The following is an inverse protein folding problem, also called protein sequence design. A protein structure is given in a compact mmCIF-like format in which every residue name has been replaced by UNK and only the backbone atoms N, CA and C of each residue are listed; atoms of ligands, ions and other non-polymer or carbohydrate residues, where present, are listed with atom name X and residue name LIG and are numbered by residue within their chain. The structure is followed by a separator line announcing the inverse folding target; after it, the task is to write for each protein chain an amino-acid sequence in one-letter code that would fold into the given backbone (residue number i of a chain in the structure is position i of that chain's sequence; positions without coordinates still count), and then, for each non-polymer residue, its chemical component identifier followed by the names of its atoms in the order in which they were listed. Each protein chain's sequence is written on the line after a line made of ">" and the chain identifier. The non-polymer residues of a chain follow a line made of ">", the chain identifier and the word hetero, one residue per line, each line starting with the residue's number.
data_IF_803866228814
#
_entry.id   IF_803866228814
#
_cell.length_a   1.000
_cell.length_b   1.000
_cell.length_c   1.000
_cell.angle_alpha   90.00
_cell.angle_beta   90.00
_cell.angle_gamma   90.00
#
_symmetry.space_group_name_H-M   'P 1'
#
loop_
_entity.id
_entity.type
_entity.pdbx_description
1 polymer ?
#
# COMPACT_ATOMS: atom_id res chain seq x y z
N UNK A 1 0.13 0.02 9.26
CA UNK A 1 0.37 1.49 9.51
C UNK A 1 0.31 2.40 7.94
N UNK A 2 -0.12 2.88 7.52
CA UNK A 2 0.39 3.95 5.94
C UNK A 2 0.47 5.11 6.14
N UNK A 3 1.87 5.28 5.43
CA UNK A 3 2.54 6.12 5.17
C UNK A 3 2.14 6.76 3.84
N UNK A 4 2.17 7.72 3.63
CA UNK A 4 1.92 9.14 2.65
C UNK A 4 3.18 9.86 2.81
N UNK A 5 3.85 10.34 1.60
CA UNK A 5 5.08 11.12 1.61
C UNK A 5 4.58 12.62 0.82
N UNK A 6 4.74 13.59 0.97
CA UNK A 6 4.63 14.89 0.63
C UNK A 6 5.67 14.91 -0.72
N UNK A 7 6.63 14.29 -1.03
CA UNK A 7 7.89 14.27 -1.78
C UNK A 7 8.05 12.89 -1.68
N UNK A 8 9.00 12.39 -3.33
CA UNK A 8 9.27 11.11 -3.30
C UNK A 8 9.91 10.58 -2.99
N UNK A 9 10.75 9.86 -2.19
CA UNK A 9 11.61 9.46 -1.43
C UNK A 9 12.15 8.26 -2.34
N UNK A 10 13.83 8.17 -2.39
CA UNK A 10 14.75 7.38 -3.17
C UNK A 10 14.42 6.37 -2.56
N UNK A 11 14.25 5.41 -3.28
CA UNK A 11 14.25 3.94 -2.96
C UNK A 11 14.39 2.86 -4.33
N UNK A 12 15.32 2.10 -3.36
CA UNK A 12 15.72 0.87 -4.28
C UNK A 12 14.44 -0.31 -4.86
N UNK A 13 13.49 0.64 -5.85
CA UNK A 13 12.91 -0.33 -6.59
C UNK A 13 13.08 -0.91 -7.40
N UNK A 14 11.97 -2.13 -8.01
CA UNK A 14 12.52 -2.34 -9.40
C UNK A 14 12.77 -2.33 -10.93
N UNK A 15 12.04 -1.21 -10.59
CA UNK A 15 11.65 -0.17 -11.57
C UNK A 15 12.78 0.66 -11.99
N UNK A 16 13.70 1.32 -10.49
CA UNK A 16 14.20 2.65 -10.42
C UNK A 16 13.66 3.78 -9.64
N UNK A 17 12.38 4.00 -9.80
CA UNK A 17 11.51 5.44 -9.67
C UNK A 17 11.08 5.29 -8.11
N UNK A 18 11.42 6.90 -7.86
CA UNK A 18 10.95 6.74 -6.54
C UNK A 18 9.50 6.97 -6.01
N UNK A 19 9.47 6.37 -4.52
CA UNK A 19 8.49 6.21 -3.86
C UNK A 19 7.30 6.97 -3.28
N UNK A 20 6.39 7.41 -3.31
CA UNK A 20 5.24 8.41 -3.00
C UNK A 20 4.61 7.70 -1.86
N UNK A 21 4.26 6.44 -1.94
CA UNK A 21 3.48 6.15 -1.20
C UNK A 21 4.21 4.66 -0.70
N UNK A 22 3.32 3.97 1.01
CA UNK A 22 3.94 2.74 1.36
C UNK A 22 3.33 2.31 2.44
N UNK A 23 2.75 1.22 2.33
CA UNK A 23 1.53 0.50 3.20
C UNK A 23 2.86 -0.34 3.96
N UNK A 24 2.77 -0.69 5.14
CA UNK A 24 3.55 -1.67 6.17
C UNK A 24 2.00 -2.21 6.77
N UNK A 25 3.06 -3.19 6.53
CA UNK A 25 1.44 -4.66 7.16
C UNK A 25 2.31 -5.66 8.67
N UNK A 26 1.88 -4.91 9.66
CA UNK A 26 2.59 -5.46 10.88
C UNK A 26 1.40 -6.67 11.09
N UNK A 27 2.21 -7.74 11.41
CA UNK A 27 1.80 -9.10 11.12
C UNK A 27 2.30 -10.13 12.28
N UNK A 28 1.62 -10.56 12.90
CA UNK A 28 2.90 -12.03 14.47
C UNK A 28 2.81 -12.78 13.60
N UNK A 29 3.79 -13.82 14.04
CA UNK A 29 4.83 -14.39 13.57
C UNK A 29 3.76 -15.62 13.08
N UNK A 30 2.84 -16.31 13.80
CA UNK A 30 1.70 -16.95 13.61
C UNK A 30 0.66 -16.49 12.31
N UNK A 31 0.02 -17.22 11.71
CA UNK A 31 -0.59 -17.59 10.81
C UNK A 31 -0.39 -17.08 9.68
N UNK A 32 0.79 -17.27 9.25
CA UNK A 32 0.95 -17.54 8.02
C UNK A 32 0.33 -17.43 6.39
N UNK A 33 -0.32 -17.99 6.22
CA UNK A 33 -1.57 -18.41 5.02
C UNK A 33 -2.69 -17.03 5.06
N UNK A 34 -2.60 -16.83 6.19
CA UNK A 34 -3.77 -15.52 5.38
C UNK A 34 -3.31 -14.11 5.08
N UNK A 35 -2.21 -13.81 5.96
CA UNK A 35 -0.92 -12.93 5.59
C UNK A 35 -0.40 -12.46 4.42
N UNK A 36 -0.27 -13.93 3.52
CA UNK A 36 -0.11 -13.44 2.20
C UNK A 36 -0.87 -13.61 1.22
N UNK A 37 -2.65 -13.95 1.43
CA UNK A 37 -3.50 -13.82 0.96
C UNK A 37 -3.99 -12.10 0.72
N UNK A 38 -3.86 -11.72 2.35
CA UNK A 38 -4.28 -10.07 2.39
C UNK A 38 -2.77 -9.04 2.09
N UNK A 39 -1.84 -9.62 1.43
CA UNK A 39 -0.82 -8.44 0.97
C UNK A 39 -1.00 -8.73 -0.65
N UNK A 40 -1.11 -10.11 -1.22
CA UNK A 40 -1.61 -10.31 -2.51
C UNK A 40 -2.83 -9.98 -3.03
N UNK A 41 -3.69 -9.33 -1.95
CA UNK A 41 -5.11 -8.53 -2.50
C UNK A 41 -4.84 -7.32 -2.56
N UNK A 42 -3.56 -6.70 -1.46
CA UNK A 42 -3.66 -5.50 -1.75
C UNK A 42 -2.19 -5.19 -3.06
N UNK A 43 -1.75 -5.77 -3.08
CA UNK A 43 -0.97 -5.59 -4.30
C UNK A 43 -1.22 -5.75 -5.27
N UNK A 44 -2.36 -6.36 -5.56
CA UNK A 44 -3.06 -6.52 -6.78
C UNK A 44 -3.89 -5.27 -7.16
N UNK A 45 -4.55 -5.03 -5.92
CA UNK A 45 -5.31 -3.46 -6.42
C UNK A 45 -4.25 -2.68 -6.57
N UNK A 46 -3.04 -2.35 -6.23
CA UNK A 46 -2.00 -1.50 -6.20
C UNK A 46 -1.56 -1.13 -7.99
N UNK A 47 -1.82 -2.55 -8.79
CA UNK A 47 -1.78 -2.83 -10.22
C UNK A 47 -2.33 -2.30 -10.57
N UNK A 48 -3.77 -1.75 -10.42
CA UNK A 48 -4.84 -0.94 -11.28
C UNK A 48 -4.68 0.43 -10.92
N UNK A 49 -4.65 0.95 -12.09
CA UNK A 49 -4.21 2.20 -12.25
C UNK A 49 -5.14 3.31 -11.60
N UNK A 50 -7.07 2.77 -11.51
CA UNK A 50 -7.68 3.73 -11.25
C UNK A 50 -7.71 3.58 -9.85
N UNK A 51 -7.63 2.39 -9.24
CA UNK A 51 -7.28 2.27 -7.70
C UNK A 51 -5.86 3.27 -7.66
N UNK A 52 -4.69 3.02 -7.92
CA UNK A 52 -3.83 4.12 -7.72
C UNK A 52 -3.82 5.72 -7.51
N UNK A 53 -4.97 6.18 -8.73
CA UNK A 53 -5.19 7.49 -8.71
C UNK A 53 -6.28 7.52 -7.36
N UNK A 54 -6.96 7.14 -7.27
CA UNK A 54 -8.01 6.95 -6.06
C UNK A 54 -7.21 7.26 -4.70
N UNK A 55 -5.96 5.87 -4.58
CA UNK A 55 -5.42 5.90 -2.96
C UNK A 55 -4.17 7.04 -3.38
N UNK A 56 -4.04 8.23 -3.74
CA UNK A 56 -2.88 9.17 -4.42
C UNK A 56 -3.60 9.98 -4.17
N UNK A 57 -5.17 10.30 -4.17
CA UNK A 57 -6.20 11.28 -3.71
C UNK A 57 -6.31 11.18 -2.30
N UNK A 58 -6.28 10.19 -1.71
CA UNK A 58 -6.71 10.21 0.22
C UNK A 58 -5.67 10.34 0.62
N UNK A 59 -5.68 11.51 1.92
CA UNK A 59 -5.35 12.09 2.44
C UNK A 59 -5.34 11.66 4.38
N UNK A 60 -6.58 10.80 4.55
CA UNK A 60 -6.66 10.80 6.00
C UNK A 60 -6.48 9.27 5.83
N UNK A 61 -5.72 8.68 7.02
CA UNK A 61 -5.50 7.53 7.31
C UNK A 61 -6.94 6.34 7.67
N UNK A 62 -7.41 7.11 7.53
CA UNK A 62 -8.61 6.23 8.09
C UNK A 62 -9.52 5.83 6.82
N UNK A 63 -9.34 6.55 5.81
CA UNK A 63 -10.28 6.28 4.46
C UNK A 63 -9.09 5.47 3.30
N UNK A 64 -7.82 6.03 3.43
CA UNK A 64 -6.65 4.58 2.99
C UNK A 64 -6.82 3.39 3.67
N UNK A 65 -7.51 3.52 5.33
CA UNK A 65 -7.96 1.91 5.83
C UNK A 65 -9.38 1.41 5.26
N UNK A 66 -10.26 1.85 4.72
CA UNK A 66 -11.26 1.70 4.34
C UNK A 66 -11.12 0.93 3.04
N UNK A 67 -10.28 2.00 2.06
CA UNK A 67 -10.29 1.71 1.01
C UNK A 67 -9.53 0.08 0.65
N UNK A 68 -8.45 0.05 1.12
CA UNK A 68 -7.80 -1.28 1.43
C UNK A 68 -8.94 -2.43 2.30
N UNK A 69 -9.37 -2.20 2.56
CA UNK A 69 -10.64 -3.10 3.19
C UNK A 69 -11.87 -3.16 2.02
N UNK A 70 -12.27 -2.54 1.35
CA UNK A 70 -13.15 -2.52 0.32
C UNK A 70 -12.86 -3.75 -0.61
#
# INVERSE_FOLDING_TARGET
>A
MVAKNTKQIPWETFDGQDVSFAIAFLIPAKGEQEHLKLLSEVAQKLVDDDNRKTLLGLNRANDIYQWLKA
#
